data_IF_815559272910
#
_entry.id   IF_815559272910
#
_cell.length_a   1.000
_cell.length_b   1.000
_cell.length_c   1.000
_cell.angle_alpha   90.00
_cell.angle_beta   90.00
_cell.angle_gamma   90.00
#
_symmetry.space_group_name_H-M   'P 1'
#
loop_
_entity.id
_entity.type
_entity.pdbx_description
1 polymer ?
#
# COMPACT_ATOMS: atom_id res chain seq x y z
N UNK A 1 2.12 5.85 -24.26
CA UNK A 1 2.14 5.77 -22.81
C UNK A 1 1.07 4.82 -22.02
N UNK A 2 0.06 3.91 -22.41
CA UNK A 2 -0.23 2.84 -21.67
C UNK A 2 0.95 1.88 -21.37
N UNK A 3 1.57 1.19 -22.44
CA UNK A 3 2.66 0.51 -22.21
C UNK A 3 3.33 0.72 -20.79
N UNK A 4 4.17 2.34 -21.01
CA UNK A 4 5.27 2.52 -20.10
C UNK A 4 4.36 2.45 -18.48
N UNK A 5 2.55 3.14 -18.45
CA UNK A 5 2.12 2.74 -16.90
C UNK A 5 2.20 1.46 -16.54
N UNK A 6 1.82 0.21 -17.48
CA UNK A 6 2.19 -1.02 -16.91
C UNK A 6 3.38 -1.61 -16.56
N UNK A 7 4.26 -0.80 -17.56
CA UNK A 7 5.66 -1.07 -16.81
C UNK A 7 6.12 -0.63 -15.49
N UNK A 8 5.84 0.89 -15.11
CA UNK A 8 5.78 1.23 -13.99
C UNK A 8 5.15 0.43 -12.99
N UNK A 9 3.75 0.12 -13.40
CA UNK A 9 3.05 -0.74 -12.52
C UNK A 9 3.58 -1.94 -12.08
N UNK A 10 3.98 -2.65 -12.78
CA UNK A 10 5.03 -4.03 -12.46
C UNK A 10 6.03 -3.55 -11.69
N UNK A 11 6.89 -2.46 -12.05
CA UNK A 11 8.66 -2.08 -10.96
C UNK A 11 7.45 -1.97 -9.63
N UNK A 12 6.52 -1.14 -9.57
CA UNK A 12 6.47 -0.39 -8.36
C UNK A 12 5.44 -1.86 -7.19
N UNK A 13 5.31 -2.95 -8.34
CA UNK A 13 4.36 -3.84 -7.44
C UNK A 13 5.71 -4.84 -7.15
N UNK A 14 6.96 -4.83 -7.50
CA UNK A 14 7.69 -5.34 -7.47
C UNK A 14 8.54 -5.13 -6.27
N UNK A 15 8.76 -3.82 -6.17
CA UNK A 15 9.42 -3.23 -4.97
C UNK A 15 8.71 -3.00 -3.91
N UNK A 16 7.10 -3.04 -3.80
CA UNK A 16 6.71 -3.70 -2.75
C UNK A 16 6.62 -5.01 -1.95
N UNK A 17 6.90 -6.35 -2.87
CA UNK A 17 6.65 -7.17 -3.18
C UNK A 17 8.45 -7.50 -1.81
N UNK A 18 9.52 -6.92 -2.10
CA UNK A 18 10.34 -6.67 -1.91
C UNK A 18 10.75 -6.30 -0.47
N UNK A 19 9.80 -5.21 -0.29
CA UNK A 19 9.79 -4.52 0.71
C UNK A 19 8.78 -5.41 1.84
N UNK A 20 7.71 -5.92 1.73
CA UNK A 20 7.01 -6.78 2.34
C UNK A 20 7.86 -8.18 2.90
N UNK A 21 8.55 -8.76 1.53
CA UNK A 21 9.16 -10.14 2.15
C UNK A 21 10.15 -10.17 3.49
N UNK A 22 11.17 -9.57 3.82
CA UNK A 22 11.69 -9.58 4.87
C UNK A 22 11.40 -9.75 6.27
N UNK A 23 10.30 -9.10 6.32
CA UNK A 23 9.04 -9.37 7.56
C UNK A 23 7.68 -10.37 7.29
N UNK A 24 7.69 -10.80 6.40
CA UNK A 24 6.99 -11.83 6.13
C UNK A 24 7.61 -13.42 6.82
N UNK A 25 8.97 -13.38 6.46
CA UNK A 25 9.61 -14.33 6.89
C UNK A 25 9.68 -14.36 8.67
N UNK A 26 9.84 -13.37 9.64
CA UNK A 26 9.58 -13.09 11.21
C UNK A 26 8.07 -13.47 11.74
N UNK A 27 7.03 -12.89 10.84
CA UNK A 27 5.60 -13.09 11.21
C UNK A 27 4.98 -14.08 11.17
N UNK A 28 3.76 -14.44 12.33
CA UNK A 28 2.88 -15.51 12.30
C UNK A 28 2.24 -15.83 11.32
N UNK A 29 2.05 -16.78 10.67
CA UNK A 29 1.43 -17.14 9.17
C UNK A 29 0.18 -16.40 8.86
N UNK A 30 -0.70 -16.31 9.88
CA UNK A 30 -1.98 -15.51 9.58
C UNK A 30 -1.54 -13.82 8.93
N UNK A 31 -0.86 -13.09 9.96
CA UNK A 31 0.03 -12.12 9.87
C UNK A 31 0.30 -11.80 8.30
N UNK A 32 1.13 -12.85 7.88
CA UNK A 32 1.87 -12.57 6.63
C UNK A 32 0.67 -12.90 5.11
N UNK A 33 -0.41 -14.11 5.56
CA UNK A 33 -1.58 -13.66 4.82
C UNK A 33 -2.09 -12.76 4.79
N UNK A 34 -2.17 -11.99 5.78
CA UNK A 34 -3.31 -10.24 6.06
C UNK A 34 -2.90 -9.67 5.23
N UNK A 35 -1.25 -9.49 5.42
CA UNK A 35 0.06 -8.53 4.36
C UNK A 35 -0.06 -8.39 3.30
N UNK A 36 -0.13 -9.49 2.61
CA UNK A 36 -0.39 -9.85 1.60
C UNK A 36 -1.83 -9.45 0.82
N UNK A 37 -2.83 -9.86 1.45
CA UNK A 37 -4.64 -9.65 0.70
C UNK A 37 -3.91 -8.10 0.95
N UNK A 38 -4.06 -7.64 1.83
CA UNK A 38 -4.02 -5.95 1.81
C UNK A 38 -2.83 -5.27 0.86
N UNK A 39 -1.66 -5.84 0.96
CA UNK A 39 -0.91 -5.60 -0.44
C UNK A 39 -1.68 -5.51 -2.00
N UNK A 40 -2.19 -6.85 -2.14
CA UNK A 40 -2.92 -6.28 -3.20
C UNK A 40 -4.30 -6.17 -3.60
N UNK A 41 -5.26 -5.97 -2.71
CA UNK A 41 -5.94 -4.95 -2.90
C UNK A 41 -5.67 -3.79 -2.99
N UNK A 42 -4.72 -2.84 -2.15
CA UNK A 42 -4.19 -1.63 -2.11
C UNK A 42 -3.87 -1.54 -3.54
N UNK A 43 -3.03 -2.52 -3.88
CA UNK A 43 -2.46 -2.58 -5.41
C UNK A 43 -3.37 -1.74 -6.12
N UNK A 44 -4.28 -3.37 -6.48
CA UNK A 44 -5.48 -3.64 -7.13
C UNK A 44 -6.31 -2.08 -7.39
N UNK A 45 -6.73 -1.65 -6.02
CA UNK A 45 -7.67 -0.38 -5.67
C UNK A 45 -6.92 0.55 -6.40
N UNK A 46 -5.35 1.17 -6.20
CA UNK A 46 -4.63 2.37 -6.71
C UNK A 46 -4.21 2.17 -8.37
N UNK A 47 -4.61 0.94 -8.55
CA UNK A 47 -4.34 0.88 -10.14
C UNK A 47 -6.16 1.13 -11.20
N UNK A 48 -6.53 0.46 -10.26
CA UNK A 48 -8.05 0.80 -10.64
C UNK A 48 -8.67 2.15 -11.08
N UNK A 49 -8.52 3.01 -9.38
CA UNK A 49 -8.41 4.67 -9.69
C UNK A 49 -7.65 5.36 -10.70
N UNK A 50 -6.26 5.09 -10.65
CA UNK A 50 -5.18 5.59 -11.85
C UNK A 50 -5.98 5.56 -13.34
N UNK A 51 -6.82 4.46 -13.30
CA UNK A 51 -7.10 4.11 -14.69
C UNK A 51 -8.44 4.41 -14.87
N UNK A 52 -9.28 4.59 -13.92
CA UNK A 52 -11.04 5.41 -13.85
C UNK A 52 -10.32 7.10 -13.93
N UNK A 53 -9.48 7.65 -13.06
CA UNK A 53 -8.87 9.06 -13.57
C UNK A 53 -8.24 9.05 -15.09
N UNK A 54 -7.39 8.49 -15.45
CA UNK A 54 -7.14 8.71 -16.93
C UNK A 54 -7.92 8.56 -17.91
N UNK A 55 -8.91 7.88 -17.60
CA UNK A 55 -10.13 6.69 -18.83
C UNK A 55 -11.05 8.59 -18.70
N UNK A 56 -11.57 8.84 -17.54
CA UNK A 56 -12.29 10.09 -17.49
C UNK A 56 -12.12 11.05 -17.62
N UNK A 57 -10.33 11.86 -17.40
CA UNK A 57 -9.49 13.03 -17.67
C UNK A 57 -9.88 13.10 -19.07
N UNK A 58 -9.70 11.82 -19.94
CA UNK A 58 -8.87 12.01 -21.32
C UNK A 58 -10.58 12.10 -21.96
N UNK A 59 -12.14 12.04 -21.27
CA UNK A 59 -12.95 12.53 -22.30
C UNK A 59 -13.48 13.55 -21.58
N UNK A 60 -12.61 14.08 -20.71
CA UNK A 60 -13.42 15.61 -20.17
C UNK A 60 -14.43 15.27 -18.87
N UNK A 61 -14.69 13.92 -18.55
CA UNK A 61 -15.60 14.11 -17.30
C UNK A 61 -14.92 14.41 -16.32
N UNK A 62 -14.55 15.72 -16.13
CA UNK A 62 -14.02 16.59 -15.06
C UNK A 62 -14.90 15.92 -13.54
N UNK A 63 -16.19 16.08 -13.38
CA UNK A 63 -16.62 15.95 -11.93
C UNK A 63 -16.39 14.08 -12.03
N UNK A 64 -16.65 13.66 -12.51
CA UNK A 64 -16.53 11.78 -12.45
C UNK A 64 -14.80 11.83 -11.82
N UNK A 65 -13.91 12.72 -12.84
CA UNK A 65 -12.21 12.78 -12.63
C UNK A 65 -11.57 12.83 -11.31
N UNK A 66 -12.52 14.06 -10.66
CA UNK A 66 -12.49 14.75 -9.58
C UNK A 66 -12.74 14.32 -8.04
N UNK A 67 -13.98 13.49 -8.51
CA UNK A 67 -14.50 12.78 -7.47
C UNK A 67 -13.72 11.08 -7.26
N UNK A 68 -13.31 10.48 -8.36
CA UNK A 68 -12.55 9.34 -8.44
C UNK A 68 -10.93 10.11 -7.72
N UNK A 69 -10.50 10.72 -8.34
CA UNK A 69 -9.09 11.01 -7.34
C UNK A 69 -9.57 10.85 -5.75
N UNK A 70 -10.26 11.92 -5.59
CA UNK A 70 -10.63 12.25 -3.86
C UNK A 70 -10.74 10.52 -3.25
N UNK A 71 -11.56 9.89 -4.12
CA UNK A 71 -11.84 8.45 -3.12
C UNK A 71 -10.93 7.49 -2.76
N UNK A 72 -10.58 7.10 -4.93
CA UNK A 72 -9.24 6.11 -4.65
C UNK A 72 -7.79 6.39 -4.21
N UNK A 73 -7.34 7.65 -3.95
CA UNK A 73 -6.62 8.20 -3.48
C UNK A 73 -6.52 8.38 -2.08
N UNK A 74 -7.96 9.16 -1.88
CA UNK A 74 -8.08 8.86 -0.08
C UNK A 74 -8.31 7.00 0.44
N UNK A 75 -8.40 6.44 -0.29
CA UNK A 75 -8.29 4.60 0.22
C UNK A 75 -7.68 4.65 -0.06
N UNK A 76 -6.43 4.70 -0.83
CA UNK A 76 -4.97 4.04 -1.50
C UNK A 76 -4.03 4.73 -0.35
N UNK A 77 -4.24 5.76 0.24
CA UNK A 77 -3.48 6.82 1.38
C UNK A 77 -3.83 6.09 2.70
N UNK A 78 -5.28 5.37 2.67
CA UNK A 78 -5.65 4.93 4.58
C UNK A 78 -4.65 3.49 4.23
N UNK A 79 -5.01 2.95 3.25
CA UNK A 79 -4.43 1.26 2.99
C UNK A 79 -3.38 1.19 3.56
N UNK A 80 -1.92 2.26 2.58
CA UNK A 80 -0.86 2.31 2.71
C UNK A 80 -0.33 3.02 4.13
N UNK A 81 -1.17 3.83 4.88
CA UNK A 81 -1.02 3.68 5.69
C UNK A 81 -1.33 2.86 7.29
N UNK A 82 -2.75 1.53 7.31
CA UNK A 82 -2.21 0.49 7.58
C UNK A 82 -1.41 -0.72 7.37
N UNK A 83 -1.16 -0.65 6.03
CA UNK A 83 0.39 -1.59 5.44
C UNK A 83 1.60 -1.00 6.62
N UNK A 84 1.74 0.24 6.79
CA UNK A 84 2.92 0.44 6.96
C UNK A 84 3.12 0.32 8.19
N UNK A 85 1.95 0.51 9.02
CA UNK A 85 2.11 0.24 10.41
C UNK A 85 2.28 -1.22 11.25
N UNK A 86 1.41 -2.02 9.60
CA UNK A 86 1.34 -3.68 10.15
C UNK A 86 2.36 -4.29 9.88
N UNK A 87 3.25 -3.58 8.81
CA UNK A 87 4.73 -4.02 8.33
C UNK A 87 5.82 -3.37 9.70
N UNK A 88 5.45 -2.21 10.56
CA UNK A 88 6.05 -1.51 11.67
C UNK A 88 7.16 -0.75 11.12
N UNK A 89 7.14 -0.30 9.86
CA UNK A 89 7.33 0.99 9.17
C UNK A 89 7.23 1.99 10.07
N UNK A 90 5.82 2.24 10.53
CA UNK A 90 5.21 3.33 11.47
C UNK A 90 4.80 2.24 12.50
N UNK A 91 5.64 2.92 13.64
CA UNK A 91 5.40 1.80 15.21
C UNK A 91 6.29 2.91 16.36
N UNK A 92 5.76 3.15 17.30
CA UNK A 92 5.71 3.91 18.36
C UNK A 92 6.67 2.76 19.29
N UNK A 93 8.06 3.12 19.21
CA UNK A 93 9.47 2.40 19.63
C UNK A 93 8.76 2.45 21.36
N UNK A 94 8.40 1.22 21.70
CA UNK A 94 8.55 0.96 23.47
C UNK A 94 9.59 1.57 23.70
N UNK A 95 9.78 2.26 24.44
CA UNK A 95 10.86 2.92 25.26
C UNK A 95 10.83 1.72 26.37
N UNK A 96 11.97 1.17 26.14
CA UNK A 96 12.33 -0.50 27.01
C UNK A 96 12.75 0.26 28.35
N UNK A 97 11.79 -0.12 29.35
CA UNK A 97 11.93 0.31 30.56
C UNK A 97 13.47 -0.79 30.96
N UNK A 98 14.59 0.00 31.41
CA UNK A 98 16.05 -0.85 31.82
C UNK A 98 15.54 -1.16 33.29
N UNK A 99 14.47 -2.80 33.45
CA UNK A 99 14.57 -3.15 34.84
C UNK A 99 14.88 -4.88 34.56
N UNK A 100 16.19 -5.15 34.06
CA UNK A 100 16.63 -6.53 34.41
C UNK A 100 17.63 -6.22 34.46
N UNK A 101 18.90 -5.52 35.03
CA UNK A 101 20.37 -5.77 35.35
C UNK A 101 20.03 -6.65 36.64
N UNK A 102 20.67 -7.17 37.37
CA UNK A 102 21.21 -7.81 38.55
C UNK A 102 20.09 -8.67 39.53
N UNK A 103 19.92 -9.72 39.14
CA UNK A 103 19.52 -11.03 40.62
C UNK A 103 20.99 -11.47 40.59
#
# INVERSE_FOLDING_TARGET
MGTFLVFIAGILFLAGILLIKPYAKQAKRWKTVLNWSLYIIWYGMTWIGISFVYVNASVGHVKATSTAIFLFLGISVVLAVILARLLGFIGVKKTGNPTSLQA
#
